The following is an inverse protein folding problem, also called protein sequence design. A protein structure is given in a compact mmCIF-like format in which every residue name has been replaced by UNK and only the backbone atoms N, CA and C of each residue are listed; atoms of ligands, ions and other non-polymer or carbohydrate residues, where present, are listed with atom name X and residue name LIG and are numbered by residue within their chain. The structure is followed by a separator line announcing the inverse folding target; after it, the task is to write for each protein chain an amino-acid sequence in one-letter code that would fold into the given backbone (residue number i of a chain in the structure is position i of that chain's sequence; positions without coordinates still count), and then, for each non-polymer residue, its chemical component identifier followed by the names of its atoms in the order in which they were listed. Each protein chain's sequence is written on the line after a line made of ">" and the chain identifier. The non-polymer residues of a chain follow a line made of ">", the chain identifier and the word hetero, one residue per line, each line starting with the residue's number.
data_IF_015732050509
#
_entry.id   IF_015732050509
#
_cell.length_a   1.000
_cell.length_b   1.000
_cell.length_c   1.000
_cell.angle_alpha   90.00
_cell.angle_beta   90.00
_cell.angle_gamma   90.00
#
_symmetry.space_group_name_H-M   'P 1'
#
loop_
_entity.id
_entity.type
_entity.pdbx_description
1 polymer ?
#
# COMPACT_ATOMS: atom_id res chain seq x y z
N UNK A 1 31.82 -14.99 0.90
CA UNK A 1 32.57 -15.67 2.30
C UNK A 1 31.68 -16.39 3.19
N UNK A 2 32.29 -17.74 3.53
CA UNK A 2 31.60 -18.53 4.58
C UNK A 2 31.66 -17.51 5.40
N UNK A 3 30.61 -17.22 6.00
CA UNK A 3 29.95 -17.08 7.27
C UNK A 3 29.78 -17.51 8.39
N UNK A 4 30.09 -18.08 8.81
CA UNK A 4 30.02 -19.02 10.36
C UNK A 4 28.27 -19.07 9.84
N UNK A 5 28.12 -20.39 11.50
CA UNK A 5 26.68 -20.34 11.93
C UNK A 5 26.17 -19.81 13.26
N UNK A 6 25.32 -18.92 12.76
CA UNK A 6 24.62 -18.15 13.78
C UNK A 6 23.53 -19.67 14.50
N UNK A 7 23.55 -19.44 16.02
CA UNK A 7 22.74 -20.26 16.59
C UNK A 7 21.67 -19.68 17.71
N UNK A 8 20.68 -19.04 17.76
CA UNK A 8 19.59 -19.04 18.56
C UNK A 8 18.65 -19.59 19.26
N UNK A 9 17.94 -19.86 20.14
CA UNK A 9 16.45 -20.51 20.77
C UNK A 9 15.55 -20.23 20.05
N UNK A 10 15.70 -19.00 19.36
CA UNK A 10 14.18 -18.38 18.92
C UNK A 10 14.60 -17.22 17.50
N UNK A 11 13.86 -17.18 16.74
CA UNK A 11 14.09 -16.62 15.27
C UNK A 11 13.03 -15.90 14.91
N UNK A 12 13.32 -14.02 14.66
CA UNK A 12 12.03 -13.25 13.85
C UNK A 12 12.66 -13.22 13.08
N UNK A 13 11.57 -14.01 11.78
CA UNK A 13 11.81 -12.71 10.76
C UNK A 13 10.75 -11.90 10.11
N UNK A 14 12.14 -11.23 9.31
CA UNK A 14 11.45 -10.18 8.65
C UNK A 14 11.65 -9.57 8.01
N UNK A 15 12.44 -10.98 6.68
CA UNK A 15 12.69 -10.79 5.63
C UNK A 15 12.48 -10.04 4.76
N UNK A 16 10.86 -9.70 4.21
CA UNK A 16 9.95 -8.98 3.82
C UNK A 16 9.38 -9.89 2.71
N UNK A 17 8.96 -9.51 1.19
CA UNK A 17 7.97 -10.22 1.24
C UNK A 17 8.72 -11.61 -0.14
N UNK A 18 10.03 -11.44 0.12
CA UNK A 18 10.97 -12.34 -0.76
C UNK A 18 11.09 -14.18 0.36
N UNK A 19 10.24 -13.93 1.39
CA UNK A 19 9.79 -15.38 1.94
C UNK A 19 10.69 -16.71 2.23
N UNK A 20 12.20 -16.56 1.58
CA UNK A 20 13.31 -17.46 1.79
C UNK A 20 13.23 -18.49 2.66
N UNK A 21 13.39 -17.68 3.79
CA UNK A 21 13.56 -18.51 4.74
C UNK A 21 12.38 -19.17 5.47
N UNK A 22 10.87 -18.18 5.37
CA UNK A 22 9.73 -18.70 5.87
C UNK A 22 9.32 -20.00 4.73
N UNK A 23 9.81 -19.96 3.63
CA UNK A 23 9.17 -21.13 2.35
C UNK A 23 10.56 -22.43 3.08
N UNK A 24 11.69 -22.01 3.54
CA UNK A 24 12.53 -22.87 4.12
C UNK A 24 12.03 -23.70 5.49
N UNK A 25 11.81 -23.25 6.11
CA UNK A 25 11.21 -23.62 7.41
C UNK A 25 9.38 -24.47 7.16
N UNK A 26 9.11 -24.38 5.95
CA UNK A 26 7.96 -24.90 5.57
C UNK A 26 6.53 -24.54 6.42
N UNK A 27 6.78 -23.26 6.16
CA UNK A 27 5.48 -21.89 6.82
C UNK A 27 4.38 -21.94 5.94
N UNK A 28 4.86 -21.81 4.45
CA UNK A 28 4.25 -21.35 3.37
C UNK A 28 4.69 -22.53 2.23
N UNK A 29 3.65 -22.83 2.10
CA UNK A 29 3.47 -24.37 0.84
C UNK A 29 3.37 -23.65 -0.14
N UNK A 30 3.21 -22.41 -0.76
CA UNK A 30 3.07 -22.00 -2.32
C UNK A 30 4.19 -20.42 -2.23
N UNK A 31 4.46 -20.56 -3.59
CA UNK A 31 4.74 -19.22 -4.18
C UNK A 31 3.92 -18.00 -4.17
N UNK A 32 4.11 -16.68 -4.08
CA UNK A 32 3.53 -15.50 -4.33
C UNK A 32 2.97 -15.29 -5.46
N UNK A 33 1.94 -15.19 -5.82
CA UNK A 33 1.27 -15.44 -7.26
C UNK A 33 1.52 -13.63 -7.25
N UNK A 34 2.22 -13.38 -8.76
CA UNK A 34 1.91 -11.76 -9.53
C UNK A 34 1.05 -11.05 -9.11
N UNK A 35 -0.34 -11.66 -9.21
CA UNK A 35 -1.44 -10.89 -9.01
C UNK A 35 -1.73 -10.22 -7.63
N UNK A 36 -0.79 -10.81 -6.17
CA UNK A 36 -0.70 -10.75 -5.51
C UNK A 36 0.36 -9.62 -4.82
N UNK A 37 1.18 -9.25 -5.91
CA UNK A 37 2.08 -8.57 -5.70
C UNK A 37 2.26 -6.98 -6.25
N UNK A 38 2.00 -6.16 -5.40
CA UNK A 38 2.67 -4.93 -6.37
C UNK A 38 4.32 -4.41 -6.34
N UNK A 39 4.48 -3.75 -7.30
CA UNK A 39 5.85 -3.05 -7.08
C UNK A 39 5.73 -1.45 -6.79
N UNK A 40 6.16 -1.33 -6.21
CA UNK A 40 6.49 0.08 -5.93
C UNK A 40 7.90 1.14 -6.07
N UNK A 41 7.92 1.60 -7.01
CA UNK A 41 8.60 2.03 -7.57
C UNK A 41 8.84 3.85 -7.41
N UNK A 42 9.90 4.18 -7.56
CA UNK A 42 10.28 6.00 -6.53
C UNK A 42 11.68 6.50 -7.06
N UNK A 43 11.49 7.63 -6.90
CA UNK A 43 12.94 8.64 -6.90
C UNK A 43 12.45 9.18 -5.48
N UNK A 44 13.70 9.33 -5.29
CA UNK A 44 14.29 10.02 -4.03
C UNK A 44 15.07 11.18 -4.70
N UNK A 45 14.25 12.78 -4.24
CA UNK A 45 14.56 14.12 -4.82
C UNK A 45 14.95 14.77 -3.87
N UNK A 46 16.25 15.62 -4.04
CA UNK A 46 17.10 16.26 -2.94
C UNK A 46 16.60 17.73 -3.28
N UNK A 47 16.01 18.49 -2.63
CA UNK A 47 15.43 19.71 -2.51
C UNK A 47 15.80 20.55 -1.00
N UNK A 48 16.08 21.69 -1.62
CA UNK A 48 16.43 22.59 0.54
C UNK A 48 14.95 22.07 1.66
N UNK A 49 14.88 22.51 2.73
CA UNK A 49 14.26 22.46 3.45
C UNK A 49 13.03 23.14 3.18
N UNK A 50 13.53 24.69 2.88
CA UNK A 50 12.27 25.85 3.12
C UNK A 50 11.75 25.53 1.74
N UNK A 51 12.30 25.43 0.27
CA UNK A 51 11.47 25.06 -0.79
C UNK A 51 10.61 23.98 -0.42
N UNK A 52 10.99 22.76 0.53
CA UNK A 52 9.62 22.02 0.54
C UNK A 52 8.94 22.46 1.73
N UNK A 53 8.68 22.99 2.32
CA UNK A 53 7.97 23.39 3.73
C UNK A 53 6.94 24.80 2.60
N UNK A 54 7.55 25.42 1.72
CA UNK A 54 6.99 26.34 0.60
C UNK A 54 6.06 25.69 -0.09
N UNK A 55 6.36 24.34 -0.92
CA UNK A 55 5.52 23.66 -1.77
C UNK A 55 4.62 22.99 -0.99
N UNK A 56 4.97 22.59 -0.02
CA UNK A 56 3.75 21.89 0.32
C UNK A 56 3.06 22.28 1.40
N UNK A 57 3.32 23.64 2.02
CA UNK A 57 2.76 24.22 2.86
C UNK A 57 2.54 23.84 4.17
N UNK A 58 3.92 23.20 5.10
CA UNK A 58 4.62 22.88 6.21
C UNK A 58 4.35 23.77 6.96
N UNK A 59 3.34 23.84 8.24
CA UNK A 59 3.96 25.10 9.17
C UNK A 59 5.29 25.07 9.93
N UNK A 60 5.16 23.84 10.18
CA UNK A 60 6.04 23.78 10.79
C UNK A 60 7.62 22.58 10.95
N UNK A 61 8.13 22.56 11.20
CA UNK A 61 10.09 21.73 10.83
C UNK A 61 9.77 20.82 11.07
N UNK A 62 8.71 20.12 11.97
CA UNK A 62 8.56 18.66 12.55
C UNK A 62 7.37 17.97 11.62
N UNK A 63 6.66 18.80 10.62
CA UNK A 63 5.80 18.39 10.35
C UNK A 63 6.03 17.65 8.84
N UNK A 64 5.25 16.75 8.23
CA UNK A 64 5.82 16.26 6.72
C UNK A 64 4.28 16.12 6.23
N UNK A 65 4.17 15.96 4.85
CA UNK A 65 3.00 15.41 4.15
C UNK A 65 2.99 13.89 3.26
N UNK A 66 2.44 13.26 3.62
CA UNK A 66 1.85 12.25 2.60
C UNK A 66 0.57 11.78 1.58
N UNK A 67 0.71 12.31 0.32
CA UNK A 67 -0.22 12.74 -0.66
C UNK A 67 -0.24 11.63 -1.21
N UNK A 68 -1.47 11.07 -1.17
CA UNK A 68 -1.75 9.86 -2.06
C UNK A 68 -2.76 10.23 -3.47
N UNK A 69 -2.29 9.81 -4.59
CA UNK A 69 -2.84 10.02 -6.34
C UNK A 69 -3.32 9.06 -6.46
N UNK A 70 -4.79 8.83 -7.46
CA UNK A 70 -5.42 8.08 -7.95
C UNK A 70 -5.87 8.41 -9.31
N UNK A 71 -5.77 7.41 -9.95
CA UNK A 71 -6.55 7.62 -11.17
C UNK A 71 -5.44 7.42 -12.90
N UNK A 72 -5.31 8.86 -13.07
CA UNK A 72 -4.19 9.02 -14.15
C UNK A 72 -2.81 8.52 -14.09
N UNK A 73 -2.20 8.85 -12.91
CA UNK A 73 -1.37 8.42 -12.60
C UNK A 73 -0.98 6.66 -12.28
N UNK A 74 -1.91 6.06 -12.88
CA UNK A 74 -1.66 4.82 -12.80
C UNK A 74 -2.50 4.41 -13.82
N UNK A 75 -2.20 5.05 -15.26
CA UNK A 75 -3.03 4.93 -16.18
C UNK A 75 -4.56 4.85 -16.08
N UNK A 76 -5.38 4.50 -15.37
CA UNK A 76 -6.19 4.34 -14.96
C UNK A 76 -6.49 2.78 -14.60
N UNK A 77 -5.13 2.08 -14.15
CA UNK A 77 -5.35 0.92 -13.83
C UNK A 77 -5.17 0.42 -12.51
N UNK A 78 -5.30 -0.95 -11.86
CA UNK A 78 -5.06 -1.13 -10.16
C UNK A 78 -3.31 -0.29 -10.07
N UNK A 79 -3.43 0.31 -9.07
CA UNK A 79 -2.30 1.51 -8.63
C UNK A 79 -2.40 2.73 -7.89
N UNK A 80 -1.38 3.34 -7.43
CA UNK A 80 -1.39 4.54 -6.81
C UNK A 80 -0.13 5.22 -7.22
N UNK A 81 -0.19 6.53 -7.30
CA UNK A 81 1.30 7.28 -6.52
C UNK A 81 1.13 7.93 -5.55
N UNK A 82 2.00 8.32 -5.25
CA UNK A 82 2.38 8.82 -4.25
C UNK A 82 3.48 9.89 -3.76
N UNK A 83 3.56 11.04 -2.82
CA UNK A 83 4.34 11.85 -2.78
C UNK A 83 5.01 12.02 -1.43
N UNK A 84 5.89 11.62 -1.02
CA UNK A 84 6.51 11.63 0.58
C UNK A 84 7.34 12.88 1.03
N UNK A 85 7.32 13.80 1.73
CA UNK A 85 8.04 15.03 1.97
C UNK A 85 9.12 14.27 3.48
N UNK A 86 10.65 14.87 3.08
CA UNK A 86 11.00 14.81 4.27
C UNK A 86 12.01 16.12 4.67
N UNK A 87 12.89 15.84 5.55
CA UNK A 87 13.72 17.06 5.49
C UNK A 87 14.13 17.91 4.56
N UNK A 88 14.80 16.99 3.86
CA UNK A 88 15.87 17.56 2.75
C UNK A 88 15.31 16.91 1.32
N UNK A 89 14.77 15.84 1.48
CA UNK A 89 14.48 15.20 0.41
C UNK A 89 12.75 15.05 -0.12
N UNK A 90 12.21 14.93 -1.14
CA UNK A 90 10.91 14.36 -1.42
C UNK A 90 10.86 13.08 -2.11
N UNK A 91 10.01 12.02 -1.60
CA UNK A 91 10.10 10.55 -1.96
C UNK A 91 8.68 10.58 -3.22
N UNK A 92 8.77 10.48 -4.55
CA UNK A 92 7.69 10.27 -5.51
C UNK A 92 7.48 8.54 -6.09
N UNK A 93 6.73 8.42 -6.00
CA UNK A 93 6.82 7.21 -6.68
C UNK A 93 5.32 6.88 -7.17
N UNK A 94 4.91 5.05 -7.63
CA UNK A 94 4.06 4.60 -7.69
C UNK A 94 4.07 3.34 -7.25
N UNK A 95 3.03 2.59 -6.67
CA UNK A 95 2.60 1.11 -6.98
C UNK A 95 1.54 0.57 -7.93
N UNK A 96 2.03 -0.32 -7.90
CA UNK A 96 1.16 -1.12 -9.41
C UNK A 96 1.23 -2.57 -9.16
N UNK A 97 0.28 -3.59 -9.10
CA UNK A 97 0.03 -4.85 -9.33
C UNK A 97 0.85 -5.26 -10.36
N UNK A 98 1.94 -6.49 -10.05
CA UNK A 98 3.26 -6.68 -10.98
C UNK A 98 2.65 -7.31 -12.12
N UNK A 99 1.21 -7.92 -11.99
CA UNK A 99 0.49 -8.93 -13.36
C UNK A 99 0.05 -7.31 -14.43
N UNK A 100 -0.51 -6.66 -13.49
CA UNK A 100 -0.52 -5.51 -14.40
C UNK A 100 0.22 -4.75 -15.04
N UNK A 101 1.38 -4.50 -14.72
CA UNK A 101 2.64 -4.28 -15.12
C UNK A 101 2.90 -5.13 -16.35
N UNK A 102 2.68 -6.25 -15.98
CA UNK A 102 3.41 -7.50 -17.24
C UNK A 102 1.96 -7.65 -18.27
N UNK A 103 1.18 -7.76 -18.14
CA UNK A 103 -0.03 -7.54 -18.77
C UNK A 103 0.14 -6.39 -20.08
N UNK A 104 -0.33 -5.22 -19.35
CA UNK A 104 -0.11 -4.15 -20.27
C UNK A 104 1.66 -4.03 -20.92
N UNK A 105 2.55 -4.85 -20.58
CA UNK A 105 4.05 -4.40 -21.06
C UNK A 105 4.56 -2.82 -20.65
N UNK A 106 3.96 -2.81 -19.43
CA UNK A 106 4.22 -1.11 -18.84
C UNK A 106 5.50 -1.46 -18.28
N UNK A 107 6.75 -0.51 -18.22
CA UNK A 107 8.05 -0.06 -17.39
C UNK A 107 7.55 0.77 -16.69
N UNK A 108 8.17 0.47 -15.35
CA UNK A 108 8.08 1.10 -14.46
C UNK A 108 8.87 2.30 -14.37
N UNK A 109 9.66 2.72 -14.97
CA UNK A 109 10.38 3.57 -15.12
C UNK A 109 9.83 4.93 -15.96
N UNK A 110 9.14 4.45 -16.73
CA UNK A 110 8.68 5.01 -17.87
C UNK A 110 7.12 5.21 -17.52
N UNK A 111 6.21 5.13 -16.78
CA UNK A 111 5.14 5.14 -15.94
C UNK A 111 5.71 6.35 -14.84
N UNK A 112 7.05 6.11 -14.09
CA UNK A 112 7.21 7.23 -13.30
C UNK A 112 7.37 8.71 -13.71
N UNK A 113 8.03 8.66 -14.98
CA UNK A 113 8.79 9.41 -15.53
C UNK A 113 7.36 10.60 -16.14
N UNK A 114 6.46 9.72 -16.53
CA UNK A 114 4.96 10.26 -16.65
C UNK A 114 4.17 10.63 -15.67
N UNK A 115 4.44 9.97 -14.48
CA UNK A 115 4.27 10.58 -12.98
C UNK A 115 5.11 11.93 -12.62
N UNK A 116 6.04 12.42 -12.70
CA UNK A 116 6.73 13.44 -12.65
C UNK A 116 6.88 14.33 -13.50
N UNK A 117 6.04 14.33 -14.54
CA UNK A 117 5.98 15.03 -15.93
C UNK A 117 4.41 15.29 -15.10
N UNK A 118 3.51 14.93 -14.43
CA UNK A 118 2.51 15.10 -14.77
C UNK A 118 1.96 16.94 -13.76
N UNK A 119 1.26 17.88 -14.50
CA UNK A 119 1.31 19.33 -14.22
C UNK A 119 1.17 19.82 -12.55
N UNK A 120 0.28 18.43 -11.68
CA UNK A 120 0.00 18.71 -10.32
C UNK A 120 1.53 18.20 -9.59
N UNK A 121 2.53 17.75 -10.50
CA UNK A 121 3.64 16.63 -9.40
C UNK A 121 4.83 17.88 -9.95
N UNK A 122 5.42 17.78 -11.33
CA UNK A 122 5.60 18.66 -11.24
C UNK A 122 6.78 19.83 -11.08
N UNK A 123 5.84 20.75 -10.42
CA UNK A 123 6.13 22.09 -9.71
C UNK A 123 6.78 21.31 -8.23
N UNK A 124 6.21 20.35 -7.63
CA UNK A 124 6.63 19.75 -6.39
C UNK A 124 7.65 19.37 -6.09
N UNK A 125 8.82 19.36 -7.20
CA UNK A 125 9.81 18.71 -7.39
C UNK A 125 10.83 19.57 -8.16
N UNK A 126 10.56 20.38 -9.06
CA UNK A 126 11.15 21.03 -9.72
C UNK A 126 12.30 21.66 -9.22
N UNK A 127 13.18 21.62 -10.36
CA UNK A 127 14.66 21.95 -10.07
C UNK A 127 15.53 21.26 -8.68
N UNK A 128 14.89 19.89 -8.22
CA UNK A 128 15.22 18.83 -7.72
C UNK A 128 16.49 18.05 -7.98
N UNK A 129 17.26 17.53 -7.64
CA UNK A 129 18.28 16.66 -7.78
C UNK A 129 17.92 15.29 -7.31
N UNK A 130 17.77 14.32 -8.63
CA UNK A 130 17.95 12.65 -8.51
C UNK A 130 18.68 12.04 -7.09
N UNK A 131 18.34 12.02 -6.16
CA UNK A 131 19.67 11.22 -5.53
C UNK A 131 19.36 9.46 -5.39
N UNK A 132 18.15 9.23 -5.84
CA UNK A 132 17.73 7.52 -5.48
C UNK A 132 17.38 6.93 -6.64
N UNK A 133 16.80 6.11 -7.47
CA UNK A 133 16.20 5.64 -8.25
C UNK A 133 15.54 3.81 -7.64
N UNK A 134 14.63 3.41 -7.03
CA UNK A 134 14.46 2.18 -6.95
C UNK A 134 13.49 1.25 -6.61
N UNK A 135 12.98 0.36 -6.87
CA UNK A 135 11.79 -1.03 -6.79
C UNK A 135 11.72 -1.54 -5.64
N UNK A 136 10.70 -1.82 -4.59
CA UNK A 136 10.73 -3.05 -3.70
C UNK A 136 8.92 -3.45 -4.04
N UNK A 137 8.77 -4.94 -3.80
CA UNK A 137 7.88 -5.80 -3.80
C UNK A 137 7.34 -5.33 -2.80
N UNK A 138 5.69 -5.44 -2.45
CA UNK A 138 4.91 -4.99 -1.83
C UNK A 138 3.91 -6.65 -1.38
N UNK A 139 4.01 -7.42 -0.62
CA UNK A 139 2.50 -8.17 -0.38
C UNK A 139 1.39 -8.03 -0.62
N UNK A 140 0.65 -8.00 -1.21
CA UNK A 140 -0.77 -7.39 -1.25
C UNK A 140 -2.22 -8.44 -1.10
N UNK A 141 -1.64 -9.86 -0.80
CA UNK A 141 -2.67 -11.09 -0.79
C UNK A 141 -3.30 -11.20 0.48
N UNK A 142 -2.21 -10.28 1.50
CA UNK A 142 -2.89 -9.98 2.92
C UNK A 142 -3.55 -11.20 3.63
N UNK A 143 -4.67 -11.21 4.14
CA UNK A 143 -5.27 -12.73 4.89
C UNK A 143 -4.90 -13.54 4.37
N UNK A 144 -4.79 -13.87 3.05
CA UNK A 144 -5.34 -14.93 2.20
C UNK A 144 -3.67 -16.16 1.72
N UNK A 145 -2.85 -14.90 1.75
CA UNK A 145 -1.20 -15.13 1.51
C UNK A 145 -0.63 -15.35 3.30
N UNK A 146 -1.16 -15.20 3.93
CA UNK A 146 -0.46 -15.26 5.04
C UNK A 146 0.16 -16.41 5.33
N UNK A 147 1.27 -16.73 5.94
CA UNK A 147 2.26 -18.39 6.27
C UNK A 147 1.32 -18.32 7.74
N UNK A 148 1.74 -19.61 7.89
CA UNK A 148 2.21 -19.86 9.35
C UNK A 148 2.66 -19.27 10.33
N UNK A 149 2.40 -18.19 11.33
CA UNK A 149 2.89 -17.14 11.70
C UNK A 149 3.99 -17.69 12.48
N UNK A 150 3.96 -19.23 12.98
CA UNK A 150 5.23 -19.09 14.56
C UNK A 150 4.91 -20.57 14.11
N UNK A 151 6.59 -21.44 14.47
CA UNK A 151 6.80 -22.88 14.37
C UNK A 151 7.61 -22.77 15.74
N UNK A 152 8.28 -24.26 16.24
CA UNK A 152 9.12 -23.99 17.44
C UNK A 152 10.31 -23.39 16.90
N UNK A 153 10.30 -22.80 17.43
CA UNK A 153 12.02 -21.62 17.20
C UNK A 153 11.63 -20.26 16.55
N UNK A 154 10.99 -20.13 16.40
CA UNK A 154 10.48 -19.40 14.69
C UNK A 154 9.14 -18.73 14.80
N UNK A 155 9.05 -17.14 14.64
CA UNK A 155 8.18 -16.38 14.37
C UNK A 155 8.31 -15.60 13.05
N UNK A 156 7.00 -14.90 12.39
CA UNK A 156 7.00 -14.37 11.00
C UNK A 156 6.25 -13.20 11.31
N UNK A 157 7.17 -12.02 10.99
CA UNK A 157 6.57 -10.57 11.02
C UNK A 157 6.53 -10.03 9.92
N UNK A 158 5.62 -8.29 9.45
CA UNK A 158 5.51 -7.77 8.88
C UNK A 158 5.11 -8.16 7.15
N UNK A 159 5.85 -7.95 6.32
CA UNK A 159 5.88 -8.24 4.82
C UNK A 159 6.07 -10.16 4.77
N UNK A 160 6.94 -10.57 5.04
CA UNK A 160 6.99 -11.79 5.55
C UNK A 160 5.80 -12.60 5.77
N UNK A 161 4.96 -12.12 6.55
CA UNK A 161 3.69 -12.41 6.91
C UNK A 161 2.36 -12.34 6.11
N UNK A 162 2.74 -11.31 5.12
CA UNK A 162 1.70 -10.68 4.35
C UNK A 162 1.03 -9.92 5.54
N UNK A 163 1.76 -8.97 6.36
CA UNK A 163 0.63 -8.19 7.07
C UNK A 163 0.51 -6.60 6.55
N UNK A 164 -0.23 -6.64 4.91
CA UNK A 164 -0.17 -5.28 4.11
C UNK A 164 -1.92 -5.43 4.30
N UNK A 165 -2.45 -4.03 4.53
CA UNK A 165 -3.63 -3.76 4.21
C UNK A 165 -4.14 -2.89 3.24
N UNK A 166 -4.62 -3.48 1.85
CA UNK A 166 -4.48 -2.65 0.92
C UNK A 166 -5.78 -1.67 0.95
N UNK A 167 -6.64 -1.69 1.43
CA UNK A 167 -7.15 -0.96 1.82
C UNK A 167 -6.78 0.32 2.36
N UNK A 168 -6.23 0.40 2.99
CA UNK A 168 -5.82 1.53 3.74
C UNK A 168 -3.79 1.91 3.30
N UNK A 169 -3.68 0.98 2.70
CA UNK A 169 -2.56 0.84 2.75
C UNK A 169 -1.42 1.15 3.16
N UNK A 170 -1.46 0.31 4.18
CA UNK A 170 -1.26 0.17 5.32
C UNK A 170 0.18 -0.86 5.58
N UNK A 171 1.21 -1.27 5.70
CA UNK A 171 2.18 -2.11 5.79
C UNK A 171 3.38 -1.71 7.13
N UNK A 172 3.79 -0.79 7.29
CA UNK A 172 4.76 -0.21 7.72
C UNK A 172 4.60 -0.05 9.70
N UNK A 173 3.29 0.35 10.11
CA UNK A 173 2.52 -0.09 10.74
C UNK A 173 2.53 -1.52 11.86
N UNK A 174 1.23 -2.20 10.77
CA UNK A 174 1.45 -3.70 10.63
C UNK A 174 2.71 -4.64 11.16
N UNK A 175 4.03 -3.78 10.23
CA UNK A 175 5.44 -4.44 10.62
C UNK A 175 6.10 -4.04 11.97
N UNK A 176 5.98 -2.78 12.45
CA UNK A 176 6.35 -2.54 13.43
C UNK A 176 5.59 -3.01 14.85
N UNK A 177 4.20 -3.34 14.79
CA UNK A 177 3.64 -4.11 15.68
C UNK A 177 3.76 -4.97 16.06
N UNK A 178 3.67 -5.82 15.00
CA UNK A 178 3.99 -7.65 15.12
C UNK A 178 5.35 -7.49 15.33
N UNK A 179 6.44 -6.87 14.71
CA UNK A 179 7.59 -7.18 15.27
C UNK A 179 7.85 -6.96 16.59
N UNK A 180 7.18 -5.72 17.50
CA UNK A 180 7.19 -5.62 19.08
C UNK A 180 6.34 -6.72 19.54
N UNK A 181 5.29 -7.28 19.15
CA UNK A 181 4.21 -8.26 19.52
C UNK A 181 4.96 -9.89 19.88
N UNK A 182 5.82 -10.07 18.33
CA UNK A 182 6.68 -11.37 18.55
C UNK A 182 7.96 -11.05 19.12
N UNK A 183 8.42 -10.10 19.33
CA UNK A 183 9.60 -9.51 20.74
C UNK A 183 8.93 -9.74 22.03
N UNK A 184 8.11 -9.57 22.78
CA UNK A 184 7.34 -9.57 23.48
C UNK A 184 7.39 -10.96 24.00
N UNK A 185 6.72 -11.90 23.14
CA UNK A 185 6.64 -13.40 22.91
C UNK A 185 7.83 -14.08 23.45
N UNK A 186 8.84 -13.57 22.31
CA UNK A 186 10.42 -14.11 22.58
C UNK A 186 10.31 -13.78 23.49
N UNK A 187 11.00 -12.63 24.68
CA UNK A 187 11.15 -12.67 25.77
C UNK A 187 10.33 -13.25 27.13
N UNK A 188 8.77 -13.69 26.74
CA UNK A 188 8.27 -14.87 27.38
C UNK A 188 8.54 -15.83 27.90
N UNK A 189 9.21 -16.21 26.61
CA UNK A 189 9.01 -18.17 26.18
C UNK A 189 10.45 -18.06 26.46
N UNK A 190 11.97 -16.84 26.66
CA UNK A 190 12.75 -16.84 27.49
C UNK A 190 13.28 -17.32 28.91
N UNK A 191 11.86 -16.51 29.50
CA UNK A 191 11.72 -16.58 30.81
C UNK A 191 11.00 -17.81 31.08
N UNK A 192 10.15 -18.52 30.18
CA UNK A 192 9.97 -20.05 30.13
C UNK A 192 10.76 -20.91 30.18
N UNK A 193 11.97 -21.06 29.51
CA UNK A 193 12.74 -21.25 29.06
C UNK A 193 11.85 -22.60 28.24
N UNK A 194 11.44 -22.08 27.30
CA UNK A 194 10.14 -22.96 26.32
C UNK A 194 10.07 -21.95 25.04
N UNK A 195 10.63 -22.39 24.01
CA UNK A 195 10.17 -22.14 22.36
C UNK A 195 9.73 -22.60 21.90
N UNK A 196 9.09 -23.99 22.00
CA UNK A 196 7.95 -24.57 21.38
C UNK A 196 6.99 -23.67 20.66
N UNK A 197 6.31 -24.24 19.75
CA UNK A 197 5.02 -23.52 18.85
C UNK A 197 4.25 -23.48 20.27
N UNK A 198 3.47 -24.08 21.09
CA UNK A 198 3.08 -24.13 22.05
C UNK A 198 3.17 -22.92 23.00
N UNK A 199 4.19 -22.62 23.13
CA UNK A 199 4.26 -21.35 23.62
C UNK A 199 4.64 -20.11 22.75
N UNK A 200 5.02 -20.31 21.27
CA UNK A 200 4.99 -19.38 20.81
C UNK A 200 3.56 -18.88 19.96
N UNK A 201 2.68 -19.60 20.19
CA UNK A 201 1.01 -19.50 20.05
C UNK A 201 0.62 -18.01 20.53
N UNK A 202 1.32 -17.97 21.59
CA UNK A 202 1.07 -16.57 22.15
C UNK A 202 1.55 -15.09 21.29
N UNK A 203 1.93 -15.24 20.27
CA UNK A 203 2.15 -14.23 18.91
C UNK A 203 0.95 -14.33 18.37
N UNK A 204 0.48 -14.96 18.23
CA UNK A 204 -1.10 -14.98 17.44
C UNK A 204 -1.81 -14.69 17.79
N UNK A 205 -2.20 -14.88 19.26
CA UNK A 205 -3.03 -14.62 20.12
C UNK A 205 -3.01 -12.96 20.63
N UNK A 206 -2.03 -12.19 20.36
CA UNK A 206 -1.53 -11.14 20.49
C UNK A 206 -1.97 -10.15 19.53
N UNK A 207 -1.91 -10.90 18.26
CA UNK A 207 -1.82 -10.48 17.01
C UNK A 207 -3.70 -10.18 16.71
N UNK A 208 -4.67 -11.32 17.39
CA UNK A 208 -5.63 -11.59 17.36
C UNK A 208 -6.89 -10.49 18.39
N UNK A 209 -5.82 -10.44 19.28
CA UNK A 209 -6.47 -9.27 20.42
C UNK A 209 -6.29 -8.06 19.96
N UNK A 210 -5.28 -7.58 19.20
CA UNK A 210 -4.56 -6.17 18.74
C UNK A 210 -5.84 -6.58 17.05
N UNK A 211 -5.57 -5.60 16.44
CA UNK A 211 -5.95 -4.91 15.56
C UNK A 211 -5.83 -5.84 14.04
N UNK A 212 -4.52 -6.16 14.13
CA UNK A 212 -3.77 -6.88 13.15
C UNK A 212 -4.55 -7.94 12.10
N UNK A 213 -4.92 -9.09 12.83
CA UNK A 213 -5.52 -9.73 12.26
C UNK A 213 -7.03 -9.50 11.95
N UNK A 214 -7.42 -8.90 12.57
CA UNK A 214 -9.02 -8.61 12.79
C UNK A 214 -9.15 -7.77 11.39
N UNK A 215 -8.26 -6.36 11.18
CA UNK A 215 -8.25 -5.89 10.03
C UNK A 215 -7.45 -6.84 8.91
N UNK A 216 -6.84 -7.23 8.59
CA UNK A 216 -6.54 -8.18 7.34
C UNK A 216 -8.12 -9.09 7.29
N UNK A 217 -8.18 -9.65 8.41
CA UNK A 217 -9.83 -10.85 8.11
C UNK A 217 -10.63 -10.01 7.78
N UNK A 218 -11.16 -8.60 7.61
CA UNK A 218 -12.19 -7.67 7.71
C UNK A 218 -12.21 -6.97 6.01
N UNK A 219 -10.72 -6.73 5.64
CA UNK A 219 -10.40 -6.28 4.42
C UNK A 219 -10.11 -7.42 3.48
N UNK A 220 -10.17 -8.79 3.87
CA UNK A 220 -9.62 -9.45 2.95
C UNK A 220 -9.86 -10.00 1.31
N UNK A 221 -11.61 -9.47 1.24
CA UNK A 221 -11.91 -9.32 -0.27
C UNK A 221 -11.30 -8.08 -0.58
N UNK A 222 -10.84 -6.97 -0.54
CA UNK A 222 -10.48 -5.95 -0.99
C UNK A 222 -9.47 -6.02 -2.30
N UNK A 223 -8.77 -6.79 -2.03
CA UNK A 223 -7.23 -6.97 -3.27
C UNK A 223 -8.39 -7.12 -4.41
N UNK A 224 -8.87 -8.39 -4.29
CA UNK A 224 -9.68 -9.02 -5.15
C UNK A 224 -11.09 -7.96 -5.92
N UNK A 225 -11.61 -7.43 -4.92
CA UNK A 225 -12.46 -6.17 -5.61
C UNK A 225 -12.21 -5.10 -6.28
N UNK A 226 -10.67 -4.35 -6.27
CA UNK A 226 -9.68 -3.46 -7.10
C UNK A 226 -9.55 -4.81 -8.30
N UNK A 227 -9.36 -5.37 -8.89
CA UNK A 227 -9.00 -6.15 -9.85
C UNK A 227 -10.18 -6.48 -10.61
N UNK A 228 -11.36 -6.76 -9.77
CA UNK A 228 -12.18 -6.60 -10.58
C UNK A 228 -13.52 -5.58 -10.95
N UNK A 229 -12.91 -4.33 -10.49
CA UNK A 229 -13.47 -2.69 -10.23
C UNK A 229 -12.55 -2.32 -10.63
N UNK A 230 -11.95 -2.04 -11.80
CA UNK A 230 -10.94 -1.47 -12.24
C UNK A 230 -11.57 0.27 -12.27
N UNK A 231 -12.66 0.94 -12.57
CA UNK A 231 -13.38 2.15 -12.84
C UNK A 231 -12.99 2.94 -11.28
N UNK A 232 -12.30 1.93 -10.12
CA UNK A 232 -12.60 2.56 -8.98
C UNK A 232 -11.08 3.24 -9.23
N UNK A 233 -10.40 2.94 -9.69
CA UNK A 233 -9.20 3.62 -9.91
C UNK A 233 -8.75 4.18 -11.14
N UNK A 234 -10.03 4.49 -11.93
CA UNK A 234 -9.91 5.38 -13.42
C UNK A 234 -11.26 6.21 -13.64
N UNK A 235 -12.22 5.83 -13.48
CA UNK A 235 -13.56 6.24 -14.21
C UNK A 235 -13.88 7.08 -12.94
N UNK A 236 -13.95 6.53 -11.43
CA UNK A 236 -14.45 7.57 -10.55
C UNK A 236 -13.49 8.29 -9.92
N UNK A 237 -12.49 8.42 -9.83
CA UNK A 237 -11.18 9.48 -9.70
C UNK A 237 -11.64 10.37 -10.86
N UNK A 238 -11.42 10.30 -12.09
CA UNK A 238 -11.63 11.16 -12.94
C UNK A 238 -12.90 12.13 -12.82
N UNK A 239 -14.04 11.15 -12.39
CA UNK A 239 -15.47 11.82 -12.31
C UNK A 239 -15.21 12.82 -10.77
N UNK A 240 -14.88 12.59 -10.08
CA UNK A 240 -15.02 12.95 -8.40
C UNK A 240 -13.50 14.07 -9.15
N UNK A 241 -12.86 14.56 -9.72
CA UNK A 241 -11.69 15.39 -10.09
C UNK A 241 -12.45 16.44 -10.70
N UNK A 242 -13.32 16.35 -11.77
CA UNK A 242 -14.23 16.67 -12.57
C UNK A 242 -15.12 17.51 -11.78
N UNK A 243 -15.87 17.05 -10.82
CA UNK A 243 -17.25 17.05 -10.53
C UNK A 243 -16.83 18.04 -9.52
N UNK A 244 -15.68 17.57 -8.48
CA UNK A 244 -14.87 18.82 -7.49
C UNK A 244 -14.78 19.90 -8.31
N UNK A 245 -14.02 19.96 -9.07
CA UNK A 245 -13.40 21.02 -9.99
C UNK A 245 -13.94 22.18 -10.25
N UNK A 246 -15.31 21.16 -10.88
CA UNK A 246 -16.84 22.50 -11.71
C UNK A 246 -17.30 22.96 -10.01
N UNK A 247 -17.54 22.36 -8.90
CA UNK A 247 -18.29 22.40 -7.93
C UNK A 247 -17.27 23.77 -7.45
N UNK A 248 -16.41 23.62 -7.07
CA UNK A 248 -15.28 25.15 -6.32
C UNK A 248 -14.87 25.71 -7.22
N UNK A 249 -15.03 25.77 -8.37
CA UNK A 249 -14.71 26.60 -9.29
C UNK A 249 -16.03 27.82 -9.43
N UNK A 250 -15.42 29.02 -9.50
CA UNK A 250 -16.31 30.48 -9.63
C UNK A 250 -16.81 30.68 -11.07
N UNK A 251 -17.59 30.01 -11.66
CA UNK A 251 -18.00 30.26 -13.21
C UNK A 251 -19.64 30.64 -12.92
N UNK A 252 -19.55 31.91 -13.81
CA UNK A 252 -20.34 32.67 -14.51
C UNK A 252 -21.74 32.18 -14.95
N UNK A 253 -22.04 31.05 -14.35
CA UNK A 253 -23.33 29.88 -15.03
C UNK A 253 -24.48 29.87 -13.85
N UNK A 254 -25.38 29.45 -13.82
CA UNK A 254 -26.14 29.00 -12.46
C UNK A 254 -25.89 27.58 -11.82
N UNK A 255 -26.05 27.68 -10.83
CA UNK A 255 -25.53 26.54 -10.24
C UNK A 255 -26.29 25.00 -10.67
N UNK A 256 -27.65 25.25 -10.49
CA UNK A 256 -28.42 24.14 -11.66
C UNK A 256 -27.36 23.76 -12.99
N UNK A 257 -26.97 24.27 -13.81
CA UNK A 257 -26.04 23.65 -14.85
C UNK A 257 -25.52 23.40 -14.19
N UNK A 258 -24.61 23.53 -13.35
CA UNK A 258 -23.64 22.57 -13.03
C UNK A 258 -23.81 21.64 -12.46
N UNK A 259 -24.92 21.32 -11.33
CA UNK A 259 -25.52 20.17 -11.37
C UNK A 259 -25.52 19.18 -12.48
N UNK A 260 -26.41 18.97 -13.05
CA UNK A 260 -26.65 18.91 -14.38
C UNK A 260 -25.52 18.26 -15.35
N UNK A 261 -24.50 19.32 -15.01
CA UNK A 261 -23.63 18.84 -16.12
C UNK A 261 -22.84 17.88 -15.26
N UNK A 262 -22.44 17.90 -13.94
CA UNK A 262 -21.92 17.02 -13.20
C UNK A 262 -22.64 15.74 -13.46
N UNK A 263 -24.31 15.44 -12.71
CA UNK A 263 -25.07 14.31 -13.19
C UNK A 263 -24.54 13.88 -14.59
N UNK A 264 -24.74 14.57 -15.59
CA UNK A 264 -24.32 14.19 -16.95
C UNK A 264 -22.99 13.67 -17.11
N UNK A 265 -22.12 14.06 -16.77
CA UNK A 265 -20.53 13.37 -16.24
C UNK A 265 -20.33 12.41 -15.82
N UNK A 266 -21.59 11.86 -14.89
CA UNK A 266 -21.17 10.52 -14.05
C UNK A 266 -22.00 9.48 -15.29
N UNK A 267 -23.40 9.57 -15.93
CA UNK A 267 -24.14 8.82 -16.84
C UNK A 267 -23.17 8.83 -17.91
N UNK A 268 -23.03 9.25 -18.49
CA UNK A 268 -22.11 9.08 -19.61
C UNK A 268 -20.74 8.19 -19.06
N UNK A 269 -20.21 8.23 -18.14
CA UNK A 269 -18.52 7.26 -18.10
C UNK A 269 -19.37 6.09 -17.33
N UNK A 270 -20.89 6.28 -16.98
CA UNK A 270 -21.20 4.60 -15.99
C UNK A 270 -22.34 4.54 -16.22
N UNK A 271 -22.81 3.83 -16.80
CA UNK A 271 -24.99 3.77 -16.00
C UNK A 271 -25.02 3.59 -14.75
N UNK A 272 -26.20 4.23 -14.73
CA UNK A 272 -26.55 4.36 -12.89
C UNK A 272 -26.82 3.09 -11.79
N UNK A 273 -27.23 1.88 -12.87
CA UNK A 273 -26.98 0.97 -12.74
C UNK A 273 -26.43 0.13 -12.33
N UNK A 274 -24.57 0.33 -13.07
CA UNK A 274 -24.03 -0.03 -12.96
C UNK A 274 -23.41 0.66 -11.69
N UNK A 275 -23.35 1.72 -11.48
CA UNK A 275 -22.80 2.85 -10.58
C UNK A 275 -22.78 2.15 -8.90
N UNK A 276 -24.95 1.79 -9.22
CA UNK A 276 -25.35 1.31 -7.83
C UNK A 276 -25.13 -0.11 -7.72
N UNK A 277 -24.54 -1.13 -8.41
CA UNK A 277 -23.67 -2.30 -8.43
C UNK A 277 -22.75 -2.22 -7.62
N UNK A 278 -21.64 -1.21 -7.99
CA UNK A 278 -20.28 -0.90 -7.72
C UNK A 278 -20.25 -0.42 -6.58
N UNK A 279 -21.11 0.03 -6.39
CA UNK A 279 -21.42 1.11 -4.29
C UNK A 279 -21.64 -0.17 -3.80
N UNK A 280 -22.35 -1.13 -3.98
CA UNK A 280 -22.91 -2.61 -3.37
C UNK A 280 -21.46 -2.98 -3.21
N UNK A 281 -20.97 -3.86 -4.78
CA UNK A 281 -19.63 -4.33 -4.43
C UNK A 281 -18.84 -3.99 -3.30
N UNK A 282 -18.37 -2.43 -3.70
CA UNK A 282 -17.20 -1.99 -2.73
C UNK A 282 -18.13 -2.41 -1.18
N UNK A 283 -19.40 -2.27 -0.97
CA UNK A 283 -19.64 -2.33 0.35
C UNK A 283 -19.50 -3.73 1.14
N UNK A 284 -20.00 -4.77 0.51
CA UNK A 284 -19.42 -6.11 0.12
C UNK A 284 -17.65 -5.93 0.72
N UNK A 285 -16.96 -5.88 0.34
CA UNK A 285 -15.57 -5.63 0.31
C UNK A 285 -15.31 -4.87 1.38
N UNK A 286 -15.76 -3.65 1.90
CA UNK A 286 -15.23 -2.89 2.87
C UNK A 286 -15.72 -3.47 3.94
N UNK A 287 -17.35 -3.70 4.22
CA UNK A 287 -17.94 -4.42 5.34
C UNK A 287 -18.26 -5.76 5.75
N UNK A 288 -17.16 -6.59 5.01
CA UNK A 288 -17.34 -8.05 4.93
C UNK A 288 -18.25 -8.83 5.10
N UNK A 289 -19.45 -8.11 4.06
CA UNK A 289 -20.16 -9.30 4.10
C UNK A 289 -20.63 -10.60 2.97
#
# INVERSE_FOLDING_TARGET
>A
RPQGEIYAPVVIICEGVNNLLTQKLGLIDHDLEPAHMALAFKEVIALDEATINSRFGLPHKEHGVAVSVLGDVSLGLPGMGFVYTNKKTVSVGLGMMLDTLAEHKLRPYEVLQRYLEHPAIAPLVKDGQLLEYGGHLIPEGGWHDMPQLYTDGAMVTGDAASMVNALHWEGTNMAMISGKLAAETAIEAHERGDFSAVTLSGYKERLQEGFILRDLKQYRKFSRFLETHPEFMGTYPAFLNDALGGFFSAYGKPKRTLFTEIFQSLTHRRSLFKAAGDIVSMGRAVLGW
#
